data_IF_925719345959
#
_entry.id   IF_925719345959
#
_cell.length_a   1.000
_cell.length_b   1.000
_cell.length_c   1.000
_cell.angle_alpha   90.00
_cell.angle_beta   90.00
_cell.angle_gamma   90.00
#
_symmetry.space_group_name_H-M   'P 1'
#
loop_
_entity.id
_entity.type
_entity.pdbx_description
1 polymer ?
#
# COMPACT_ATOMS: atom_id res chain seq x y z
N UNK A 1 -10.80 1.32 5.18
CA UNK A 1 -9.74 1.59 5.48
C UNK A 1 -9.19 0.19 6.02
N UNK A 2 -9.48 0.28 7.80
CA UNK A 2 -9.78 -1.13 8.97
C UNK A 2 -9.87 -2.44 8.22
N UNK A 3 -10.66 -2.79 7.36
CA UNK A 3 -11.11 -4.18 6.79
C UNK A 3 -9.63 -4.86 6.01
N UNK A 4 -9.45 -3.91 4.94
CA UNK A 4 -8.40 -4.13 4.24
C UNK A 4 -7.05 -4.66 4.56
N UNK A 5 -6.43 -3.85 5.89
CA UNK A 5 -5.24 -4.29 6.48
C UNK A 5 -5.70 -5.46 7.21
N UNK A 6 -6.62 -5.24 7.79
CA UNK A 6 -7.56 -6.56 8.81
C UNK A 6 -7.30 -8.29 7.94
N UNK A 7 -7.83 -8.37 6.57
CA UNK A 7 -7.87 -9.01 5.50
C UNK A 7 -6.68 -9.30 5.17
N UNK A 8 -5.84 -8.62 4.53
CA UNK A 8 -4.81 -9.00 4.57
C UNK A 8 -3.42 -9.85 5.06
N UNK A 9 -3.49 -11.04 4.44
CA UNK A 9 -2.77 -12.09 5.24
C UNK A 9 -1.23 -12.02 4.68
N UNK A 10 -0.35 -11.70 5.60
CA UNK A 10 1.25 -11.37 5.01
C UNK A 10 1.59 -12.52 5.53
N UNK A 11 3.34 -13.03 4.33
CA UNK A 11 4.22 -14.06 4.68
C UNK A 11 4.68 -14.27 6.56
N UNK A 12 4.42 -13.04 7.35
CA UNK A 12 4.67 -13.28 8.37
C UNK A 12 3.49 -13.67 9.60
N UNK A 13 2.34 -13.16 9.16
CA UNK A 13 0.87 -13.72 9.34
C UNK A 13 1.03 -15.03 9.05
N UNK A 14 0.90 -15.73 8.04
CA UNK A 14 0.79 -16.95 7.42
C UNK A 14 2.07 -18.12 8.10
N UNK A 15 3.00 -17.86 8.07
CA UNK A 15 4.17 -18.48 9.08
C UNK A 15 3.44 -19.06 10.66
N UNK A 16 2.99 -17.77 10.74
CA UNK A 16 1.99 -17.94 12.37
C UNK A 16 1.40 -18.90 12.33
N UNK A 17 0.45 -19.07 11.35
CA UNK A 17 -0.57 -20.12 10.75
C UNK A 17 0.07 -21.55 10.43
N UNK A 18 0.45 -21.44 9.40
CA UNK A 18 1.67 -22.14 8.94
C UNK A 18 2.83 -22.20 8.97
N UNK A 19 3.61 -23.10 9.94
CA UNK A 19 5.11 -23.14 9.85
C UNK A 19 6.07 -23.08 9.09
N UNK A 20 5.48 -24.30 7.73
CA UNK A 20 6.11 -24.61 7.26
C UNK A 20 6.88 -23.17 5.70
N UNK A 21 6.22 -22.60 6.38
CA UNK A 21 5.70 -21.26 5.30
C UNK A 21 6.96 -20.05 5.60
N UNK A 22 7.49 -19.72 4.59
CA UNK A 22 8.21 -18.83 4.97
C UNK A 22 7.98 -17.30 5.20
N UNK A 23 8.58 -16.60 6.01
CA UNK A 23 7.97 -15.15 7.13
C UNK A 23 8.57 -14.31 5.87
N UNK A 24 9.23 -14.84 5.24
CA UNK A 24 10.05 -13.66 4.14
C UNK A 24 9.00 -12.97 3.08
N UNK A 25 9.57 -11.55 2.51
CA UNK A 25 8.69 -10.68 1.71
C UNK A 25 8.60 -11.39 0.44
N UNK A 26 6.70 -11.55 0.27
CA UNK A 26 6.47 -12.04 -1.38
C UNK A 26 7.33 -11.28 -2.61
N UNK A 27 7.71 -10.32 -2.14
CA UNK A 27 8.57 -9.30 -3.51
C UNK A 27 10.03 -9.88 -3.75
N UNK A 28 10.40 -11.02 -2.77
CA UNK A 28 11.86 -11.33 -2.87
C UNK A 28 13.07 -10.52 -2.26
N UNK A 29 12.72 -9.67 -1.38
CA UNK A 29 13.78 -8.56 -0.87
C UNK A 29 14.56 -8.89 0.16
N UNK A 30 14.21 -10.51 0.53
CA UNK A 30 14.86 -11.06 1.88
C UNK A 30 14.30 -10.86 3.33
N UNK A 31 13.60 -9.34 3.61
CA UNK A 31 13.15 -8.95 4.45
C UNK A 31 12.13 -9.59 5.17
N UNK A 32 11.56 -9.90 6.36
CA UNK A 32 10.22 -10.54 7.26
C UNK A 32 9.20 -9.58 6.69
N UNK A 33 8.13 -10.40 5.94
CA UNK A 33 6.84 -9.91 5.25
C UNK A 33 6.20 -9.63 6.39
N UNK A 34 6.09 -8.49 7.12
CA UNK A 34 5.06 -7.96 7.87
C UNK A 34 4.40 -7.15 7.32
N UNK A 35 2.64 -6.41 7.57
CA UNK A 35 1.77 -5.80 6.72
C UNK A 35 2.77 -4.50 6.66
N UNK A 36 3.55 -3.93 7.51
CA UNK A 36 3.93 -2.36 7.21
C UNK A 36 5.21 -2.64 6.03
N UNK A 37 5.69 -3.47 5.97
CA UNK A 37 6.98 -4.25 5.23
C UNK A 37 6.43 -4.17 3.52
N UNK A 38 5.44 -4.71 3.35
CA UNK A 38 4.72 -5.40 2.60
C UNK A 38 3.95 -3.87 1.77
N UNK A 39 3.30 -3.24 2.69
CA UNK A 39 2.96 -1.71 2.22
C UNK A 39 3.70 -0.72 1.88
N UNK A 40 4.94 -0.30 2.81
CA UNK A 40 5.67 0.64 2.55
C UNK A 40 7.04 0.33 2.34
N UNK A 41 7.53 -0.03 3.41
CA UNK A 41 9.30 -0.44 3.75
C UNK A 41 9.65 -1.09 2.30
N UNK A 42 9.12 -2.41 1.81
CA UNK A 42 9.53 -2.99 0.54
C UNK A 42 10.12 -1.70 -0.49
N UNK A 43 10.91 -2.78 -0.73
CA UNK A 43 12.13 -1.14 -2.59
C UNK A 43 10.62 -1.38 -3.13
N UNK A 44 10.02 -2.21 -3.62
CA UNK A 44 9.24 -2.62 -4.85
C UNK A 44 7.93 -1.87 -4.70
N UNK A 45 7.32 -2.08 -3.21
CA UNK A 45 6.24 -0.68 -3.00
C UNK A 45 6.72 0.45 -2.81
N UNK A 46 7.81 0.37 -2.40
CA UNK A 46 7.97 2.20 -2.57
C UNK A 46 8.19 2.42 -4.09
N UNK A 47 8.82 1.91 -5.14
CA UNK A 47 8.87 2.20 -6.50
C UNK A 47 7.45 2.28 -7.21
N UNK A 48 6.31 1.29 -6.94
CA UNK A 48 5.35 1.20 -6.84
C UNK A 48 4.55 2.43 -6.29
N UNK A 49 4.53 2.96 -4.97
CA UNK A 49 3.60 4.33 -4.70
C UNK A 49 4.27 5.86 -5.35
N UNK A 50 5.54 5.41 -5.76
CA UNK A 50 6.15 6.66 -6.30
C UNK A 50 5.61 7.05 -7.80
N UNK A 51 5.44 5.43 -8.36
CA UNK A 51 4.33 5.65 -9.70
C UNK A 51 2.93 6.09 -9.66
N UNK A 52 2.29 5.59 -8.58
CA UNK A 52 1.28 6.13 -8.15
C UNK A 52 0.89 7.53 -8.34
N UNK A 53 1.94 8.10 -7.21
CA UNK A 53 1.62 9.27 -6.81
C UNK A 53 2.22 10.33 -8.09
N UNK A 54 3.20 9.99 -8.91
CA UNK A 54 3.62 10.90 -9.58
C UNK A 54 2.40 10.56 -11.03
N UNK A 55 1.38 9.91 -11.01
CA UNK A 55 0.39 9.47 -11.90
C UNK A 55 -0.28 10.37 -11.27
N UNK A 56 -0.77 10.51 -9.76
CA UNK A 56 -2.12 11.27 -9.26
C UNK A 56 -1.21 12.73 -9.47
N UNK A 57 -0.14 13.32 -9.39
CA UNK A 57 0.10 14.87 -9.35
C UNK A 57 0.20 14.56 -11.01
N UNK A 58 0.16 14.16 -11.63
CA UNK A 58 0.16 14.45 -13.09
C UNK A 58 -1.74 14.66 -13.46
N UNK A 59 -1.75 14.11 -13.24
CA UNK A 59 -3.38 14.20 -13.28
C UNK A 59 -4.53 15.25 -12.46
N UNK A 60 -3.60 15.56 -11.14
CA UNK A 60 -4.45 16.81 -10.57
C UNK A 60 -3.50 18.04 -10.46
N UNK A 61 -2.42 17.87 -11.49
CA UNK A 61 -1.79 18.92 -11.50
C UNK A 61 -0.87 19.81 -10.22
N UNK A 62 -0.74 18.97 -8.96
CA UNK A 62 -0.40 19.27 -7.99
C UNK A 62 0.89 18.20 -6.86
N UNK A 63 1.38 18.79 -6.35
CA UNK A 63 2.89 17.43 -6.17
C UNK A 63 1.80 17.75 -4.53
N UNK A 64 1.94 15.66 -4.39
CA UNK A 64 1.29 15.22 -3.57
C UNK A 64 2.88 14.81 -2.66
N UNK A 65 2.59 15.09 -1.15
CA UNK A 65 3.46 14.02 -0.14
C UNK A 65 3.66 12.89 -0.38
N UNK A 66 4.48 11.91 -0.87
CA UNK A 66 4.11 10.56 -0.08
C UNK A 66 4.21 10.31 0.95
N UNK A 67 3.10 10.61 1.74
CA UNK A 67 3.10 10.45 3.28
C UNK A 67 2.42 8.88 3.05
N UNK A 68 2.99 7.63 3.85
CA UNK A 68 2.46 6.23 4.03
C UNK A 68 0.78 6.97 5.08
N UNK A 69 1.19 7.84 5.83
CA UNK A 69 -0.21 7.76 6.78
C UNK A 69 -0.92 8.87 6.15
N UNK A 70 -1.02 9.14 4.68
CA UNK A 70 -1.99 10.07 3.97
C UNK A 70 -2.77 8.58 3.38
N UNK A 71 -1.89 8.00 2.74
CA UNK A 71 -2.34 6.75 2.20
C UNK A 71 -3.26 5.54 3.22
N UNK A 72 -2.48 5.54 4.21
CA UNK A 72 -2.98 4.42 5.23
C UNK A 72 -3.77 4.84 6.24
N UNK A 73 -3.92 6.13 6.61
CA UNK A 73 -4.88 6.37 7.75
C UNK A 73 -5.88 7.60 7.23
N UNK A 74 -5.92 8.15 5.75
CA UNK A 74 -7.02 9.04 5.72
C UNK A 74 -6.59 10.48 6.35
N UNK A 75 -5.10 11.07 6.04
CA UNK A 75 -4.62 11.94 6.95
C UNK A 75 -5.13 13.20 5.82
N UNK A 76 -5.36 14.49 6.37
CA UNK A 76 -5.27 15.64 5.18
C UNK A 76 -4.44 16.03 3.99
N UNK A 77 -4.03 15.64 2.99
CA UNK A 77 -3.31 15.53 2.47
C UNK A 77 -2.97 17.28 2.10
N UNK A 78 -1.53 17.67 2.22
CA UNK A 78 -0.57 18.95 2.64
C UNK A 78 -0.76 19.40 1.23
N UNK A 79 -1.74 20.44 0.38
CA UNK A 79 -1.73 21.58 -0.76
C UNK A 79 -3.23 20.81 -1.07
N UNK A 80 -4.10 20.56 -0.55
CA UNK A 80 -5.54 19.99 -1.25
C UNK A 80 -6.24 20.82 0.00
N UNK A 81 -7.06 21.83 -0.83
CA UNK A 81 -8.06 22.48 -0.04
C UNK A 81 -9.45 21.89 0.03
N UNK A 82 -9.92 21.17 -1.09
CA UNK A 82 -11.08 20.79 -1.30
C UNK A 82 -11.31 19.35 -1.03
N UNK A 83 -12.42 18.87 0.17
CA UNK A 83 -12.89 18.17 0.78
C UNK A 83 -13.11 16.81 -0.41
N UNK A 84 -13.80 17.19 -1.39
CA UNK A 84 -13.93 16.49 -2.65
C UNK A 84 -12.51 15.76 -3.23
N UNK A 85 -11.75 16.50 -3.61
CA UNK A 85 -10.33 16.00 -4.14
C UNK A 85 -9.51 15.36 -3.20
N UNK A 86 -9.85 15.68 -1.79
CA UNK A 86 -9.18 14.85 -0.69
C UNK A 86 -10.28 13.42 -0.71
N UNK A 87 -10.94 13.59 -0.87
CA UNK A 87 -12.03 12.37 -1.01
C UNK A 87 -11.45 11.54 -2.16
N UNK A 88 -11.54 11.74 -3.75
CA UNK A 88 -11.23 11.00 -4.52
C UNK A 88 -9.56 10.66 -4.77
N UNK A 89 -8.98 11.61 -3.49
CA UNK A 89 -7.47 10.82 -4.23
C UNK A 89 -7.09 9.67 -3.17
N UNK A 90 -7.80 10.41 -1.54
CA UNK A 90 -7.55 9.00 -0.93
C UNK A 90 -8.70 7.55 -1.53
N UNK A 91 -9.87 7.66 -2.43
CA UNK A 91 -10.27 6.49 -3.21
C UNK A 91 -9.31 5.78 -4.28
N UNK A 92 -8.28 6.89 -5.04
CA UNK A 92 -7.65 6.23 -5.80
C UNK A 92 -6.43 5.26 -4.95
N UNK A 93 -5.75 5.99 -3.95
CA UNK A 93 -4.36 4.97 -3.66
C UNK A 93 -5.21 4.23 -2.88
N UNK A 94 -6.58 4.02 -2.65
CA UNK A 94 -7.28 2.68 -1.66
C UNK A 94 -7.19 1.49 -2.93
N UNK A 95 -8.37 2.05 -3.95
CA UNK A 95 -8.26 1.19 -5.22
C UNK A 95 -6.76 0.57 -5.61
N UNK A 96 -5.62 1.23 -5.69
CA UNK A 96 -4.24 0.73 -5.86
C UNK A 96 -3.89 -0.05 -5.20
N UNK A 97 -4.24 0.44 -3.34
CA UNK A 97 -3.96 -0.68 -2.43
C UNK A 97 -4.30 -2.09 -2.49
N UNK A 98 -6.06 -2.01 -2.84
CA UNK A 98 -6.51 -2.88 -3.38
C UNK A 98 -5.79 -3.98 -4.00
N UNK A 99 -5.65 -3.49 -5.61
CA UNK A 99 -5.04 -3.83 -6.51
C UNK A 99 -3.80 -4.74 -6.12
N UNK A 100 -2.98 -4.29 -5.71
CA UNK A 100 -1.76 -4.57 -5.06
C UNK A 100 -1.85 -5.86 -4.59
N UNK A 101 -2.94 -5.57 -3.09
CA UNK A 101 -3.31 -6.99 -2.46
C UNK A 101 -3.86 -8.28 -3.41
N UNK A 102 -4.19 -8.07 -3.79
CA UNK A 102 -4.84 -9.38 -4.76
C UNK A 102 -4.17 -9.79 -5.62
N UNK A 103 -2.72 -8.68 -6.10
CA UNK A 103 -1.97 -9.30 -7.09
C UNK A 103 -0.83 -10.18 -6.09
N UNK A 104 -0.88 -9.51 -5.29
CA UNK A 104 0.35 -10.01 -3.94
C UNK A 104 -0.44 -11.81 -3.36
N UNK A 105 -1.95 -11.80 -3.09
CA UNK A 105 -2.51 -12.75 -3.06
C UNK A 105 -2.70 -13.94 -4.30
N UNK A 106 -3.11 -13.41 -5.50
CA UNK A 106 -3.30 -14.56 -6.72
C UNK A 106 -1.39 -14.71 -6.81
N UNK A 107 -0.71 -13.74 -7.14
CA UNK A 107 1.00 -14.53 -6.95
C UNK A 107 1.46 -15.41 -6.00
N UNK A 108 0.34 -15.92 -4.93
CA UNK A 108 0.52 -17.14 -4.28
C UNK A 108 -0.23 -18.17 -4.40
N UNK A 109 -0.59 -18.09 -5.73
CA UNK A 109 -1.10 -19.65 -6.31
C UNK A 109 -0.78 -19.89 -7.88
#
# INVERSE_FOLDING_TARGET
>A
MKILFRSYITPHKLMKMNSDVSDKCWHGCGKTGTLIHLLWHCPETKTFWLKVRDYLCTLFERNFSSCPVVCLLGNKIDGVISKELQHLVHLAFLSEALAKQLRDCIGMV
#
